data_IF_444089421591
#
_entry.id   IF_444089421591
#
_cell.length_a   1.000
_cell.length_b   1.000
_cell.length_c   1.000
_cell.angle_alpha   90.00
_cell.angle_beta   90.00
_cell.angle_gamma   90.00
#
_symmetry.space_group_name_H-M   'P 1'
#
loop_
_entity.id
_entity.type
_entity.pdbx_description
1 polymer ?
#
# COMPACT_ATOMS: atom_id res chain seq x y z
N UNK A 1 1.10 -35.00 67.40
CA UNK A 1 0.79 -33.55 65.78
C UNK A 1 2.08 -33.26 65.22
N UNK A 2 1.97 -34.26 63.88
CA UNK A 2 3.13 -33.87 63.34
C UNK A 2 2.47 -32.78 61.74
N UNK A 3 3.18 -31.41 61.80
CA UNK A 3 2.22 -30.53 60.24
C UNK A 3 3.64 -30.42 59.63
N UNK A 4 3.50 -30.44 58.28
CA UNK A 4 4.29 -31.07 57.47
C UNK A 4 4.11 -29.70 56.92
N UNK A 5 4.63 -28.64 56.85
CA UNK A 5 4.75 -27.54 56.31
C UNK A 5 5.60 -27.61 54.76
N UNK A 6 4.18 -27.23 53.92
CA UNK A 6 4.38 -27.29 52.45
C UNK A 6 4.98 -26.32 51.59
N UNK A 7 6.19 -26.47 51.13
CA UNK A 7 7.49 -25.45 50.22
C UNK A 7 6.41 -24.78 49.48
N UNK A 8 5.83 -24.14 49.20
CA UNK A 8 4.92 -23.52 48.46
C UNK A 8 5.85 -22.53 47.79
N UNK A 9 6.99 -21.73 48.14
CA UNK A 9 7.86 -20.50 47.67
C UNK A 9 8.72 -20.66 46.49
N UNK A 10 8.88 -22.26 46.11
CA UNK A 10 9.68 -22.52 44.80
C UNK A 10 9.10 -22.77 43.87
N UNK A 11 7.44 -22.81 43.44
CA UNK A 11 7.02 -23.15 42.36
C UNK A 11 6.27 -21.81 42.27
N UNK A 12 5.68 -20.81 42.78
CA UNK A 12 5.36 -19.64 42.94
C UNK A 12 6.41 -18.77 41.90
N UNK A 13 7.80 -18.67 42.31
CA UNK A 13 8.75 -18.15 42.06
C UNK A 13 9.45 -18.48 40.76
N UNK A 14 8.68 -19.62 40.49
CA UNK A 14 9.02 -20.25 38.84
C UNK A 14 8.33 -19.90 37.96
N UNK A 15 6.87 -20.14 38.44
CA UNK A 15 5.77 -19.88 37.32
C UNK A 15 6.16 -18.19 37.27
N UNK A 16 5.94 -17.43 38.28
CA UNK A 16 6.53 -15.88 38.03
C UNK A 16 7.46 -15.68 37.00
N UNK A 17 8.43 -16.29 36.77
CA UNK A 17 9.56 -16.41 36.03
C UNK A 17 9.36 -16.70 34.26
N UNK A 18 8.96 -18.05 34.38
CA UNK A 18 8.23 -18.30 33.18
C UNK A 18 6.93 -17.17 32.32
N UNK A 19 6.25 -16.66 33.33
CA UNK A 19 5.44 -15.54 33.17
C UNK A 19 5.88 -14.38 32.46
N UNK A 20 6.98 -13.78 32.97
CA UNK A 20 7.94 -12.87 32.55
C UNK A 20 8.48 -12.87 31.69
N UNK A 21 9.68 -14.11 31.20
CA UNK A 21 10.03 -14.37 30.12
C UNK A 21 8.73 -14.20 29.10
N UNK A 22 7.52 -14.76 28.93
CA UNK A 22 6.44 -15.00 28.06
C UNK A 22 6.15 -13.36 27.37
N UNK A 23 5.81 -12.76 28.82
CA UNK A 23 5.66 -11.57 28.23
C UNK A 23 6.44 -10.70 27.54
N UNK A 24 7.67 -10.67 27.90
CA UNK A 24 9.27 -9.95 27.14
C UNK A 24 9.01 -10.70 25.98
N UNK A 25 9.12 -11.76 25.61
CA UNK A 25 8.87 -12.53 24.29
C UNK A 25 7.97 -11.98 22.94
N UNK A 26 6.23 -11.95 23.68
CA UNK A 26 5.62 -11.39 23.04
C UNK A 26 5.83 -9.49 22.95
N UNK A 27 6.10 -9.11 24.06
CA UNK A 27 6.34 -7.36 23.37
C UNK A 27 7.30 -7.13 22.70
N UNK A 28 8.49 -8.07 22.43
CA UNK A 28 9.45 -8.04 21.12
C UNK A 28 9.41 -8.50 19.88
N UNK A 29 8.11 -9.26 20.04
CA UNK A 29 7.51 -9.96 18.61
C UNK A 29 6.59 -8.61 17.93
N UNK A 30 6.06 -8.06 18.84
CA UNK A 30 5.11 -6.97 18.22
C UNK A 30 5.51 -5.76 18.29
N UNK A 31 6.99 -5.57 18.09
CA UNK A 31 7.97 -4.06 18.38
C UNK A 31 9.04 -3.82 17.29
N UNK A 32 8.77 -4.87 16.58
CA UNK A 32 10.36 -5.04 15.49
C UNK A 32 9.82 -3.80 14.41
N UNK A 33 9.20 -3.45 13.67
CA UNK A 33 8.74 -2.96 13.38
C UNK A 33 7.15 -2.44 12.78
N UNK A 34 6.56 -1.26 13.27
CA UNK A 34 5.18 -0.64 13.06
C UNK A 34 5.44 0.50 12.24
N UNK A 35 4.55 0.35 11.00
CA UNK A 35 4.48 1.19 9.45
C UNK A 35 3.46 2.36 10.37
N UNK A 36 4.20 3.86 10.37
CA UNK A 36 3.49 4.68 11.46
C UNK A 36 2.32 5.19 10.04
N UNK A 37 1.16 4.55 10.38
CA UNK A 37 -0.08 5.38 9.60
C UNK A 37 -0.46 7.02 9.60
N UNK A 38 0.35 7.72 10.09
CA UNK A 38 0.06 8.94 10.61
C UNK A 38 1.14 10.00 10.67
N UNK A 39 1.68 11.10 10.08
CA UNK A 39 2.73 11.99 10.13
C UNK A 39 2.29 12.98 9.13
N UNK A 40 3.27 13.96 9.81
CA UNK A 40 3.08 15.41 8.35
C UNK A 40 3.63 14.99 7.48
N UNK A 41 2.34 15.79 6.05
CA UNK A 41 2.57 15.59 4.90
C UNK A 41 3.92 16.92 4.63
N UNK A 42 5.12 16.09 3.91
CA UNK A 42 6.43 16.65 3.38
C UNK A 42 5.70 17.39 2.15
N UNK A 43 5.69 18.20 1.47
CA UNK A 43 6.54 19.10 0.05
C UNK A 43 7.72 18.34 -0.46
N UNK A 44 8.18 17.59 -1.49
CA UNK A 44 8.85 17.45 -2.27
C UNK A 44 9.23 18.76 -3.02
N UNK A 45 10.29 19.13 -3.42
CA UNK A 45 10.67 20.19 -4.39
C UNK A 45 10.17 19.20 -5.53
N UNK A 46 9.58 19.60 -6.66
CA UNK A 46 9.69 19.11 -8.13
C UNK A 46 10.87 18.12 -7.97
N UNK A 47 11.63 16.88 -8.14
CA UNK A 47 12.47 16.53 -8.44
C UNK A 47 13.03 16.13 -10.06
N UNK A 48 12.86 17.22 -10.43
CA UNK A 48 13.30 17.49 -12.16
C UNK A 48 14.42 17.45 -11.89
N UNK A 49 15.40 16.34 -11.77
CA UNK A 49 16.48 15.37 -12.64
C UNK A 49 15.27 15.52 -14.00
N UNK A 50 15.54 16.07 -14.61
CA UNK A 50 15.51 15.48 -16.19
C UNK A 50 16.64 14.99 -16.35
N UNK A 51 16.22 13.71 -16.15
CA UNK A 51 17.24 12.65 -16.43
C UNK A 51 16.43 12.36 -17.50
N UNK A 52 16.83 13.29 -18.49
CA UNK A 52 16.87 13.20 -20.10
C UNK A 52 16.94 12.10 -20.75
N UNK A 53 15.41 11.44 -21.36
CA UNK A 53 15.65 10.04 -21.57
C UNK A 53 15.68 8.96 -20.93
N UNK A 54 14.76 9.24 -19.69
CA UNK A 54 14.27 7.85 -19.44
C UNK A 54 12.94 7.06 -19.90
N UNK A 55 12.93 5.72 -20.85
CA UNK A 55 12.01 5.44 -21.43
C UNK A 55 10.85 5.43 -21.06
N UNK A 56 9.92 6.28 -21.80
CA UNK A 56 8.97 6.47 -21.60
C UNK A 56 7.77 5.14 -22.17
N UNK A 57 7.25 4.77 -21.07
CA UNK A 57 6.45 3.37 -20.98
C UNK A 57 4.97 4.30 -21.81
N UNK A 58 4.80 3.79 -23.10
CA UNK A 58 3.44 3.64 -23.62
C UNK A 58 3.09 2.53 -23.79
N UNK A 59 1.90 2.75 -22.99
CA UNK A 59 1.17 1.49 -23.11
C UNK A 59 -0.20 0.95 -24.34
N UNK A 60 -0.31 -0.05 -24.40
CA UNK A 60 -0.82 -0.54 -25.57
C UNK A 60 -2.09 0.09 -25.84
N UNK A 61 -2.57 0.41 -27.14
CA UNK A 61 -4.27 0.88 -26.99
C UNK A 61 -5.04 -0.20 -27.37
N UNK A 62 -6.22 0.09 -27.40
CA UNK A 62 -7.77 -1.03 -27.10
C UNK A 62 -6.99 -1.88 -28.37
N UNK A 63 -7.69 -2.97 -28.03
CA UNK A 63 -7.56 -3.89 -29.07
C UNK A 63 -8.70 -4.52 -30.23
N UNK A 64 -9.51 -4.92 -31.55
CA UNK A 64 -10.20 -4.71 -32.37
C UNK A 64 -11.14 -6.20 -31.15
N UNK A 65 -12.10 -6.11 -31.61
CA UNK A 65 -12.94 -6.95 -30.63
C UNK A 65 -12.58 -7.19 -29.15
N UNK A 66 -12.18 -6.89 -28.57
CA UNK A 66 -11.92 -6.26 -27.24
C UNK A 66 -13.28 -6.62 -26.13
N UNK A 67 -13.38 -7.43 -25.40
CA UNK A 67 -14.69 -7.51 -24.38
C UNK A 67 -14.72 -6.41 -23.41
N UNK A 68 -15.56 -6.06 -22.81
CA UNK A 68 -15.78 -4.80 -22.17
C UNK A 68 -14.77 -4.78 -20.83
N UNK A 69 -14.64 -5.90 -20.20
CA UNK A 69 -13.57 -5.74 -19.34
C UNK A 69 -11.91 -5.79 -19.57
N UNK A 70 -11.69 -6.28 -20.90
CA UNK A 70 -11.16 -5.89 -21.54
C UNK A 70 -10.78 -4.55 -21.71
N UNK A 71 -11.57 -3.98 -22.02
CA UNK A 71 -11.20 -2.17 -22.66
C UNK A 71 -11.25 -1.55 -21.34
N UNK A 72 -11.70 -1.99 -20.41
CA UNK A 72 -12.10 -1.08 -18.75
C UNK A 72 -10.27 -1.54 -18.23
N UNK A 73 -10.37 -2.26 -18.21
CA UNK A 73 -8.81 -3.10 -17.77
C UNK A 73 -7.65 -2.54 -18.73
N UNK A 74 -7.50 -2.22 -20.16
CA UNK A 74 -6.98 -1.41 -20.68
C UNK A 74 -6.59 0.46 -20.41
N UNK A 75 -7.60 0.34 -20.20
CA UNK A 75 -8.25 1.95 -19.74
C UNK A 75 -7.16 2.22 -18.41
N UNK A 76 -7.72 1.59 -17.58
CA UNK A 76 -6.55 1.91 -16.12
C UNK A 76 -5.66 1.53 -16.44
N UNK A 77 -4.32 0.41 -17.18
CA UNK A 77 -3.66 0.50 -17.85
C UNK A 77 -2.66 1.75 -17.95
N UNK A 78 -3.79 2.16 -19.15
CA UNK A 78 -3.44 3.12 -20.15
C UNK A 78 -3.17 4.36 -18.91
N UNK A 79 -4.07 4.77 -18.14
CA UNK A 79 -3.31 5.23 -17.10
C UNK A 79 -2.14 5.95 -16.53
N UNK A 80 -1.58 4.52 -16.63
CA UNK A 80 0.05 5.19 -16.32
C UNK A 80 1.05 6.01 -17.54
N UNK A 81 0.31 6.08 -18.68
CA UNK A 81 1.14 7.22 -19.59
C UNK A 81 0.21 8.76 -19.17
N UNK A 82 0.83 9.18 -18.10
CA UNK A 82 0.04 10.45 -18.07
C UNK A 82 1.25 11.68 -18.33
N UNK A 83 2.10 11.62 -18.79
CA UNK A 83 3.36 11.89 -19.37
C UNK A 83 2.87 12.76 -20.59
N UNK A 84 1.90 12.19 -21.86
CA UNK A 84 1.45 12.68 -22.69
C UNK A 84 0.32 12.92 -23.01
N UNK A 85 -0.27 13.69 -21.98
CA UNK A 85 -1.47 13.87 -21.66
C UNK A 85 -2.71 12.50 -21.77
N UNK A 86 -2.08 11.43 -21.20
CA UNK A 86 -3.52 9.87 -20.95
C UNK A 86 -4.01 10.03 -22.51
N UNK A 87 -2.98 10.42 -23.34
CA UNK A 87 -3.33 10.27 -24.66
C UNK A 87 -3.60 9.00 -25.03
N UNK A 88 -3.08 7.61 -24.58
CA UNK A 88 -3.19 6.20 -25.20
C UNK A 88 -4.97 6.13 -24.24
N UNK A 89 -4.93 6.32 -23.05
CA UNK A 89 -5.89 5.69 -21.78
C UNK A 89 -7.62 6.97 -23.07
N UNK A 90 -7.13 7.73 -23.44
CA UNK A 90 -8.45 8.24 -24.62
C UNK A 90 -9.00 8.06 -25.33
N UNK A 91 -7.90 6.45 -25.89
CA UNK A 91 -8.60 6.04 -26.84
C UNK A 91 -9.70 4.97 -26.69
N UNK A 92 -9.88 4.92 -25.38
CA UNK A 92 -10.80 3.69 -24.85
C UNK A 92 -11.90 4.40 -24.67
N UNK A 93 -12.45 5.55 -24.85
CA UNK A 93 -12.91 6.20 -24.55
C UNK A 93 -14.61 6.58 -25.95
N UNK A 94 -15.38 6.91 -25.76
CA UNK A 94 -16.39 7.59 -27.05
C UNK A 94 -15.55 8.62 -27.07
N UNK A 95 -15.53 9.24 -28.25
CA UNK A 95 -14.93 10.60 -28.83
C UNK A 95 -15.63 12.06 -27.95
N UNK A 96 -17.01 11.88 -27.76
CA UNK A 96 -16.77 12.70 -26.69
C UNK A 96 -16.75 12.70 -25.30
N UNK A 97 -16.22 11.58 -24.90
CA UNK A 97 -16.00 11.50 -23.45
C UNK A 97 -14.25 11.68 -23.34
N UNK A 98 -13.85 11.21 -24.92
CA UNK A 98 -12.30 11.35 -24.69
C UNK A 98 -12.05 13.08 -24.92
N UNK A 99 -13.01 13.64 -25.12
CA UNK A 99 -12.53 15.66 -25.10
C UNK A 99 -12.61 16.12 -24.03
N UNK A 100 -14.12 15.89 -23.10
CA UNK A 100 -14.55 15.74 -21.87
C UNK A 100 -14.27 15.57 -20.89
N UNK A 101 -13.51 14.17 -20.40
CA UNK A 101 -12.92 13.88 -19.51
C UNK A 101 -11.61 14.67 -19.12
N UNK A 102 -11.64 14.84 -17.69
CA UNK A 102 -10.25 15.73 -17.37
C UNK A 102 -9.65 14.57 -16.14
N UNK A 103 -8.67 14.34 -16.39
CA UNK A 103 -8.09 13.01 -15.80
C UNK A 103 -7.69 13.62 -14.07
N UNK A 104 -7.46 15.00 -13.98
CA UNK A 104 -7.26 15.52 -12.84
C UNK A 104 -8.23 16.16 -11.74
N UNK A 105 -9.14 15.54 -12.95
CA UNK A 105 -10.83 16.62 -11.81
C UNK A 105 -10.85 16.21 -10.56
N UNK A 106 -10.33 15.22 -9.93
CA UNK A 106 -10.87 14.26 -9.08
C UNK A 106 -9.78 13.31 -8.59
N UNK A 107 -9.73 12.95 -7.38
CA UNK A 107 -8.92 11.75 -6.87
C UNK A 107 -9.80 11.54 -5.78
N UNK A 108 -10.48 10.12 -5.44
CA UNK A 108 -10.78 9.42 -4.79
C UNK A 108 -9.91 8.18 -3.93
N UNK A 109 -10.42 8.55 -2.80
CA UNK A 109 -9.12 7.97 -1.53
C UNK A 109 -10.38 7.48 -1.10
N UNK A 110 -10.40 6.16 -0.58
CA UNK A 110 -11.23 4.90 0.30
C UNK A 110 -10.54 4.50 1.52
N UNK A 111 -10.97 4.71 2.44
CA UNK A 111 -10.56 3.98 3.67
C UNK A 111 -11.03 2.74 4.35
#
# INVERSE_FOLDING_TARGET
MTSRARVRGGRSRRVGRLAAVALTMLLAVGACAQIPTAGPVGTSKDGGSVIGNAPQYIPPGPQPGAGAQAVIEGFFNAGSGYQNDFTVARQFLAPANAVSWKPSQRTLVYR
#
